data_IF_332093116326
#
_entry.id   IF_332093116326
#
_cell.length_a   1.000
_cell.length_b   1.000
_cell.length_c   1.000
_cell.angle_alpha   90.00
_cell.angle_beta   90.00
_cell.angle_gamma   90.00
#
_symmetry.space_group_name_H-M   'P 1'
#
loop_
_entity.id
_entity.type
_entity.pdbx_description
1 polymer ?
#
# COMPACT_ATOMS: atom_id res chain seq x y z
N UNK A 1 17.79 29.04 -39.31
CA UNK A 1 16.37 28.15 -39.03
C UNK A 1 16.64 26.96 -38.09
N UNK A 2 17.57 26.38 -38.15
CA UNK A 2 17.99 24.77 -37.54
C UNK A 2 18.05 25.16 -35.79
N UNK A 3 18.56 26.41 -35.43
CA UNK A 3 18.81 26.80 -33.92
C UNK A 3 17.83 27.37 -33.68
N UNK A 4 16.67 27.50 -34.00
CA UNK A 4 15.23 27.57 -33.33
C UNK A 4 14.79 26.51 -33.37
N UNK A 5 15.04 25.93 -34.20
CA UNK A 5 14.24 24.18 -34.24
C UNK A 5 15.00 23.55 -32.85
N UNK A 6 16.11 23.95 -32.88
CA UNK A 6 17.12 23.25 -31.69
C UNK A 6 16.65 23.60 -30.04
N UNK A 7 15.85 24.69 -30.22
CA UNK A 7 15.63 25.43 -28.80
C UNK A 7 14.27 25.03 -28.43
N UNK A 8 13.50 24.89 -29.79
CA UNK A 8 12.11 24.92 -29.42
C UNK A 8 12.05 23.31 -28.76
N UNK A 9 12.88 22.38 -29.61
CA UNK A 9 12.65 21.07 -29.19
C UNK A 9 12.93 21.01 -27.30
N UNK A 10 13.76 21.98 -26.85
CA UNK A 10 14.69 21.60 -25.77
C UNK A 10 13.76 22.20 -24.69
N UNK A 11 12.54 23.32 -25.49
CA UNK A 11 11.61 23.98 -24.06
C UNK A 11 10.75 22.62 -24.53
N UNK A 12 10.33 21.73 -24.91
CA UNK A 12 9.59 21.02 -25.00
C UNK A 12 9.45 19.83 -23.86
N UNK A 13 11.37 19.70 -23.74
CA UNK A 13 11.46 18.48 -22.67
C UNK A 13 11.13 19.26 -21.06
N UNK A 14 11.05 20.33 -20.71
CA UNK A 14 10.68 21.02 -19.56
C UNK A 14 9.20 20.30 -19.18
N UNK A 15 8.18 20.25 -19.69
CA UNK A 15 6.91 19.93 -18.99
C UNK A 15 6.72 17.92 -19.19
N UNK A 16 7.83 17.15 -18.84
CA UNK A 16 7.69 15.67 -18.43
C UNK A 16 7.65 15.25 -17.00
N UNK A 17 7.64 16.46 -16.36
CA UNK A 17 7.39 16.25 -14.46
C UNK A 17 5.97 15.41 -14.20
N UNK A 18 5.03 14.65 -14.55
CA UNK A 18 4.18 14.24 -14.30
C UNK A 18 3.79 12.67 -13.07
N UNK A 19 5.40 12.71 -13.46
CA UNK A 19 5.24 11.20 -12.29
C UNK A 19 4.73 11.73 -10.36
N UNK A 20 3.86 10.93 -10.13
CA UNK A 20 3.83 11.17 -8.69
C UNK A 20 5.13 11.08 -8.03
N UNK A 21 5.95 11.38 -6.98
CA UNK A 21 7.48 11.26 -6.45
C UNK A 21 6.63 10.88 -5.19
N UNK A 22 5.62 10.55 -4.61
CA UNK A 22 4.99 9.92 -3.19
C UNK A 22 4.47 8.92 -3.24
N UNK A 23 4.02 8.13 -4.62
CA UNK A 23 3.48 7.18 -5.49
C UNK A 23 4.44 6.27 -5.70
N UNK A 24 5.49 6.47 -5.98
CA UNK A 24 6.88 6.17 -6.54
C UNK A 24 7.72 5.98 -4.92
N UNK A 25 7.83 6.15 -3.96
CA UNK A 25 8.53 6.43 -2.76
C UNK A 25 7.31 5.22 -1.85
N UNK A 26 5.81 5.11 -1.82
CA UNK A 26 5.29 3.68 -1.20
C UNK A 26 5.23 3.00 -1.65
N UNK A 27 5.47 2.76 -3.34
CA UNK A 27 5.56 1.80 -4.31
C UNK A 27 6.57 0.41 -3.64
N UNK A 28 7.75 1.10 -3.52
CA UNK A 28 8.99 0.76 -2.89
C UNK A 28 8.82 -0.40 -1.47
N UNK A 29 7.51 0.31 -1.07
CA UNK A 29 7.51 -0.61 0.40
C UNK A 29 6.90 -1.80 0.20
N UNK A 30 6.32 -2.29 -0.87
CA UNK A 30 5.23 -3.16 -1.62
C UNK A 30 6.18 -4.21 -1.85
N UNK A 31 6.90 -5.03 -0.99
CA UNK A 31 7.63 -6.40 -1.25
C UNK A 31 6.60 -7.76 -1.95
N UNK A 32 7.31 -8.49 -2.88
CA UNK A 32 6.62 -9.70 -2.88
C UNK A 32 6.75 -10.86 -1.46
N UNK A 33 7.87 -10.49 -0.95
CA UNK A 33 8.09 -11.37 0.70
C UNK A 33 6.85 -10.61 1.48
N UNK A 34 6.63 -9.57 2.03
CA UNK A 34 5.71 -9.09 2.92
C UNK A 34 4.52 -9.57 2.58
N UNK A 35 4.17 -9.54 1.21
CA UNK A 35 2.36 -9.53 0.39
C UNK A 35 2.35 -11.22 0.88
N UNK A 36 3.30 -12.22 0.61
CA UNK A 36 3.42 -13.83 0.81
C UNK A 36 3.00 -13.85 2.36
N UNK A 37 3.80 -13.31 3.19
CA UNK A 37 3.86 -13.39 4.65
C UNK A 37 2.18 -13.00 5.38
N UNK A 38 1.76 -12.07 4.78
CA UNK A 38 0.32 -11.67 4.90
C UNK A 38 -0.49 -12.61 4.50
N UNK A 39 -0.37 -12.68 3.12
CA UNK A 39 -1.34 -13.77 2.73
C UNK A 39 -1.48 -15.12 2.93
N UNK A 40 -0.33 -15.26 4.11
CA UNK A 40 -0.38 -17.16 4.29
C UNK A 40 -0.99 -17.34 5.02
N UNK A 41 -0.92 -16.02 6.20
CA UNK A 41 -1.49 -16.26 7.30
C UNK A 41 -3.18 -15.85 6.77
N UNK A 42 -3.62 -14.91 6.36
CA UNK A 42 -4.65 -14.81 5.88
C UNK A 42 -5.55 -15.96 5.65
N UNK A 43 -4.89 -16.33 4.64
CA UNK A 43 -5.48 -17.51 4.06
C UNK A 43 -5.13 -18.94 4.30
N UNK A 44 -4.68 -19.12 5.89
CA UNK A 44 -4.17 -20.28 6.66
C UNK A 44 -5.46 -20.60 6.98
N UNK A 45 -5.38 -22.36 6.96
CA UNK A 45 -6.42 -23.00 7.41
C UNK A 45 -6.73 -22.54 9.34
N UNK A 46 -5.62 -22.19 9.83
CA UNK A 46 -5.83 -22.04 11.40
C UNK A 46 -7.12 -20.67 11.60
N UNK A 47 -7.18 -20.02 10.52
CA UNK A 47 -8.32 -18.98 10.02
C UNK A 47 -10.27 -20.11 10.23
N UNK A 48 -9.94 -21.14 9.79
CA UNK A 48 -11.23 -21.74 9.63
C UNK A 48 -12.33 -21.12 8.25
N UNK A 49 -11.70 -20.36 7.66
CA UNK A 49 -12.76 -19.39 6.97
C UNK A 49 -13.05 -18.10 7.78
N UNK A 50 -13.29 -17.03 6.86
CA UNK A 50 -13.36 -15.45 7.51
C UNK A 50 -14.82 -15.04 6.63
N UNK A 51 -15.88 -15.67 7.37
CA UNK A 51 -17.30 -15.30 6.82
C UNK A 51 -17.56 -14.39 8.26
N UNK A 52 -18.74 -13.60 7.61
CA UNK A 52 -18.95 -12.68 8.98
C UNK A 52 -19.74 -12.86 9.85
N UNK A 53 -18.91 -13.03 11.15
CA UNK A 53 -18.94 -13.42 12.43
C UNK A 53 -18.51 -14.91 13.33
N UNK A 54 -17.77 -14.97 12.15
CA UNK A 54 -17.09 -16.44 12.54
C UNK A 54 -15.86 -15.75 13.34
N UNK A 55 -15.56 -17.38 14.22
CA UNK A 55 -14.10 -17.20 14.61
C UNK A 55 -13.11 -16.53 13.68
N UNK A 56 -12.32 -17.35 12.51
CA UNK A 56 -11.89 -16.92 11.85
C UNK A 56 -11.76 -15.50 11.26
N UNK A 57 -13.43 -14.61 11.23
CA UNK A 57 -13.43 -13.17 10.65
C UNK A 57 -12.56 -12.48 12.08
N UNK A 58 -13.12 -13.12 13.15
CA UNK A 58 -12.32 -12.24 14.40
C UNK A 58 -10.80 -12.44 14.61
N UNK A 59 -10.28 -13.28 14.42
CA UNK A 59 -9.08 -13.68 14.25
C UNK A 59 -8.25 -13.16 13.32
N UNK A 60 -8.65 -12.50 11.83
CA UNK A 60 -8.45 -11.85 10.70
C UNK A 60 -8.66 -10.51 11.31
N UNK A 61 -9.08 -10.15 11.81
CA UNK A 61 -9.29 -8.78 12.16
C UNK A 61 -8.47 -8.70 13.29
N UNK A 62 -8.34 -9.47 14.48
CA UNK A 62 -6.96 -9.05 15.29
C UNK A 62 -5.91 -8.97 14.44
N UNK A 63 -5.33 -9.83 13.53
CA UNK A 63 -4.16 -9.61 12.94
C UNK A 63 -4.10 -8.17 12.13
N UNK A 64 -5.09 -7.84 11.35
CA UNK A 64 -4.76 -6.64 10.85
C UNK A 64 -5.06 -5.52 11.69
N UNK A 65 -5.25 -5.59 12.98
CA UNK A 65 -5.15 -4.17 13.85
C UNK A 65 -4.45 -4.56 14.68
N UNK A 66 -3.75 -5.64 14.64
CA UNK A 66 -2.42 -5.61 15.64
C UNK A 66 -1.05 -5.12 14.82
N UNK A 67 -1.17 -5.59 13.32
CA UNK A 67 -0.56 -4.64 12.19
C UNK A 67 -0.23 -3.10 11.83
N UNK A 68 -1.47 -2.97 12.11
CA UNK A 68 -2.07 -0.79 11.80
C UNK A 68 -1.41 -0.67 13.07
N UNK A 69 -1.85 -1.14 14.41
CA UNK A 69 -1.07 -0.52 15.74
C UNK A 69 0.36 -0.33 15.93
N UNK A 70 1.01 -1.81 15.31
CA UNK A 70 2.59 -1.74 15.16
C UNK A 70 2.97 -0.80 14.42
N UNK A 71 2.59 -0.54 13.01
CA UNK A 71 2.80 0.83 12.23
C UNK A 71 2.29 1.96 13.24
N UNK A 72 2.11 2.32 14.31
CA UNK A 72 1.67 3.62 15.02
C UNK A 72 0.49 4.25 13.77
N UNK A 73 -0.52 3.14 13.42
CA UNK A 73 -1.49 4.51 12.58
C UNK A 73 -2.50 4.75 13.27
N UNK A 74 -3.41 5.65 13.46
CA UNK A 74 -4.39 6.30 14.30
C UNK A 74 -5.93 5.53 13.42
N UNK A 75 -6.80 4.63 14.58
CA UNK A 75 -7.54 4.17 14.48
C UNK A 75 -8.67 5.05 14.17
N UNK A 76 -9.76 4.50 13.73
CA UNK A 76 -10.88 5.54 12.99
C UNK A 76 -11.80 5.29 14.52
N UNK A 77 -11.53 4.68 15.04
CA UNK A 77 -12.38 4.61 16.89
C UNK A 77 -11.02 4.81 17.93
N UNK A 78 -11.24 6.33 19.15
CA UNK A 78 -10.59 6.50 19.73
C UNK A 78 -10.00 5.05 20.44
N UNK A 79 -9.53 4.71 20.65
CA UNK A 79 -9.11 3.73 21.31
C UNK A 79 -9.10 2.71 20.75
N UNK A 80 -9.14 2.16 20.03
CA UNK A 80 -9.42 0.81 18.79
C UNK A 80 -9.22 0.80 17.11
N UNK A 81 -8.56 0.02 17.25
CA UNK A 81 -8.57 -0.15 15.49
C UNK A 81 -9.97 -0.68 14.70
N UNK A 82 -11.25 -0.95 15.64
CA UNK A 82 -12.20 -1.58 15.00
C UNK A 82 -13.13 -0.81 15.57
#
# INVERSE_FOLDING_TARGET
MNKILLGAMMLLVQFSFAQDQKASQYAQLITASDLKENLTIIASDALEGRYTGTRGQKMAAAFIANHFESLGLAGPVNGSYY
#
